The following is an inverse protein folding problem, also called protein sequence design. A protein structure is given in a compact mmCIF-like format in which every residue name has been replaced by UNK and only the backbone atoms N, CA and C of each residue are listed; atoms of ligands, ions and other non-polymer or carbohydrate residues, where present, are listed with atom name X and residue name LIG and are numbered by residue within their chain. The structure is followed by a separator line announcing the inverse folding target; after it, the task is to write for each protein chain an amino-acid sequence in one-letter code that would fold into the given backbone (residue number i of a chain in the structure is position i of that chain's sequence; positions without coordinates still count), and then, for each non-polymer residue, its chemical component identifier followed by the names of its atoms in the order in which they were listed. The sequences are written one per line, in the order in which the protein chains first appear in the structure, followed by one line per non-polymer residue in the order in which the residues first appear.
data_IF_758859790560
#
_entry.id   IF_758859790560
#
_cell.length_a   1.000
_cell.length_b   1.000
_cell.length_c   1.000
_cell.angle_alpha   90.00
_cell.angle_beta   90.00
_cell.angle_gamma   90.00
#
_symmetry.space_group_name_H-M   'P 1'
#
loop_
_entity.id
_entity.type
_entity.pdbx_description
1 polymer ?
#
# COMPACT_ATOMS: atom_id res chain seq x y z
N UNK A 1 -31.81 27.58 -6.91
CA UNK A 1 -30.75 26.48 -7.06
C UNK A 1 -29.86 26.75 -6.03
N UNK A 2 -30.20 25.32 -5.09
CA UNK A 2 -28.83 24.85 -4.21
C UNK A 2 -27.95 24.76 -5.02
N UNK A 3 -26.65 24.90 -4.51
CA UNK A 3 -25.22 24.70 -4.56
C UNK A 3 -25.42 23.70 -4.24
N UNK A 4 -24.76 22.55 -4.57
CA UNK A 4 -24.49 21.39 -4.22
C UNK A 4 -22.35 21.66 -3.55
N UNK A 5 -22.11 21.23 -2.45
CA UNK A 5 -20.67 21.44 -2.01
C UNK A 5 -20.22 19.71 -2.61
N UNK A 6 -19.12 20.18 -3.57
CA UNK A 6 -18.77 18.79 -3.75
C UNK A 6 -17.47 18.06 -2.82
N UNK A 7 -16.91 19.47 -1.91
CA UNK A 7 -15.65 19.73 -0.98
C UNK A 7 -16.40 19.99 0.17
N UNK A 8 -17.24 19.38 1.54
CA UNK A 8 -17.28 19.86 2.61
C UNK A 8 -16.31 19.88 3.44
N UNK A 9 -16.13 21.69 4.16
CA UNK A 9 -14.79 21.79 4.87
C UNK A 9 -14.79 20.78 5.96
N UNK A 10 -13.39 20.41 6.15
CA UNK A 10 -13.31 19.12 6.96
C UNK A 10 -13.30 17.79 6.49
N UNK A 11 -13.97 17.14 5.10
CA UNK A 11 -13.96 16.15 5.21
C UNK A 11 -12.60 15.56 4.22
N UNK A 12 -11.60 15.90 4.22
CA UNK A 12 -10.35 15.91 3.99
C UNK A 12 -9.71 15.55 5.09
N UNK A 13 -9.62 13.87 5.51
CA UNK A 13 -7.98 13.38 5.87
C UNK A 13 -6.84 13.29 5.37
N UNK A 14 -6.21 14.48 5.52
CA UNK A 14 -4.79 14.50 4.88
C UNK A 14 -4.28 12.82 4.46
N UNK A 15 -3.47 13.23 3.31
CA UNK A 15 -2.91 11.55 2.39
C UNK A 15 -1.93 11.02 3.36
N UNK A 16 -1.31 12.23 4.15
CA UNK A 16 -0.03 11.14 4.97
C UNK A 16 -0.32 10.82 5.69
N UNK A 17 -1.72 10.99 6.70
CA UNK A 17 -2.13 10.13 7.67
C UNK A 17 -2.69 8.89 7.11
N UNK A 18 -3.16 9.11 6.14
CA UNK A 18 -3.78 7.62 5.27
C UNK A 18 -2.47 6.92 5.03
N UNK A 19 -1.38 7.55 4.54
CA UNK A 19 0.34 6.66 4.26
C UNK A 19 0.73 6.05 5.67
N UNK A 20 0.40 7.01 7.30
CA UNK A 20 1.41 6.80 8.26
C UNK A 20 0.87 5.45 8.76
N UNK A 21 -0.93 5.81 8.13
CA UNK A 21 -1.55 4.18 8.73
C UNK A 21 -1.66 2.97 8.58
N UNK A 22 -1.54 3.06 7.03
CA UNK A 22 -1.17 2.02 6.31
C UNK A 22 0.22 1.38 6.49
N UNK A 23 1.64 2.12 6.52
CA UNK A 23 2.66 1.98 7.53
C UNK A 23 2.50 1.51 8.62
N UNK A 24 2.34 1.46 9.74
CA UNK A 24 2.13 1.26 10.39
C UNK A 24 1.01 -0.03 10.82
N UNK A 25 -0.23 -0.60 9.99
CA UNK A 25 -0.50 -2.23 9.95
C UNK A 25 0.51 -3.04 9.06
N UNK A 26 1.45 -2.43 7.96
CA UNK A 26 1.89 -3.20 7.32
C UNK A 26 3.40 -3.69 8.53
N UNK A 27 3.71 -2.49 9.16
CA UNK A 27 5.01 -2.79 10.15
C UNK A 27 4.84 -3.66 10.93
N UNK A 28 3.03 -3.27 11.40
CA UNK A 28 2.71 -4.62 12.60
C UNK A 28 2.58 -6.19 12.09
N UNK A 29 2.28 -6.38 11.18
CA UNK A 29 2.76 -7.70 10.47
C UNK A 29 3.97 -8.36 10.23
N UNK A 30 4.35 -7.29 9.47
CA UNK A 30 6.25 -7.79 9.61
C UNK A 30 6.82 -7.99 11.25
N UNK A 31 6.29 -7.35 12.42
CA UNK A 31 6.67 -7.60 13.39
C UNK A 31 6.01 -8.85 14.41
N UNK A 32 5.03 -9.18 13.56
CA UNK A 32 4.27 -10.13 13.67
C UNK A 32 4.95 -11.88 13.41
N UNK A 33 6.01 -11.32 12.07
CA UNK A 33 6.48 -12.25 11.39
C UNK A 33 6.32 -13.00 10.25
N UNK A 34 4.70 -12.37 10.22
CA UNK A 34 3.89 -12.63 8.51
C UNK A 34 4.67 -12.09 7.29
N UNK A 35 5.07 -13.43 6.59
CA UNK A 35 5.22 -13.06 5.25
C UNK A 35 4.07 -11.90 4.61
N UNK A 36 4.57 -10.80 4.10
CA UNK A 36 3.34 -10.46 3.05
C UNK A 36 3.40 -10.85 1.55
N UNK A 37 2.22 -10.74 1.06
CA UNK A 37 1.69 -11.33 -0.48
C UNK A 37 1.29 -10.39 -0.98
N UNK A 38 2.21 -9.70 -1.84
CA UNK A 38 1.51 -8.36 -2.21
C UNK A 38 0.99 -9.21 -3.82
N UNK A 39 -0.25 -8.78 -4.21
CA UNK A 39 -0.85 -9.45 -5.16
C UNK A 39 -0.42 -8.16 -6.61
N UNK A 40 0.35 -7.99 -6.97
CA UNK A 40 0.56 -7.17 -8.11
C UNK A 40 0.19 -7.50 -9.53
N UNK A 41 -0.13 -6.18 -10.03
CA UNK A 41 -0.88 -6.15 -11.48
C UNK A 41 -0.54 -4.83 -12.27
N UNK A 42 0.72 -4.00 -11.84
CA UNK A 42 1.08 -2.89 -12.76
C UNK A 42 0.07 -1.91 -12.72
N UNK A 43 -1.53 -2.12 -12.59
CA UNK A 43 -2.29 -0.67 -11.43
C UNK A 43 -2.02 0.14 -10.81
N UNK A 44 -2.29 1.15 -10.69
CA UNK A 44 -1.94 2.19 -9.93
C UNK A 44 -1.83 2.02 -8.25
N UNK A 45 -3.49 1.14 -7.93
CA UNK A 45 -3.94 0.69 -6.58
C UNK A 45 -2.30 -0.72 -6.29
N UNK A 46 -2.71 -1.01 -7.05
CA UNK A 46 -1.23 -2.16 -6.51
C UNK A 46 0.09 -1.81 -6.41
N UNK A 47 0.04 -0.84 -7.48
CA UNK A 47 1.88 0.27 -7.15
C UNK A 47 1.53 0.73 -5.93
N UNK A 48 0.88 1.31 -5.56
CA UNK A 48 1.02 1.93 -4.24
C UNK A 48 0.74 0.86 -3.07
N UNK A 49 0.33 0.04 -2.98
CA UNK A 49 0.32 -1.09 -2.00
C UNK A 49 1.56 -1.66 -2.40
N UNK A 50 2.47 -2.06 -2.89
CA UNK A 50 3.80 -2.55 -3.48
C UNK A 50 4.80 -1.35 -2.78
N UNK A 51 4.51 0.13 -3.03
CA UNK A 51 5.56 0.52 -2.41
C UNK A 51 5.41 0.95 -1.06
N UNK A 52 4.01 0.98 -0.33
CA UNK A 52 3.67 1.01 1.01
C UNK A 52 4.50 -0.46 1.71
N UNK A 53 4.48 -1.64 1.40
CA UNK A 53 5.17 -2.52 1.70
C UNK A 53 6.62 -2.65 1.84
N UNK A 54 7.22 -2.26 0.66
CA UNK A 54 8.16 -2.26 0.38
C UNK A 54 8.94 -1.29 1.33
N UNK A 55 8.34 -0.02 1.52
CA UNK A 55 8.92 1.01 2.33
C UNK A 55 8.91 0.56 3.96
N UNK A 56 7.53 -0.05 4.23
CA UNK A 56 7.91 -0.28 5.56
C UNK A 56 8.56 -2.07 5.60
N UNK A 57 8.71 -2.19 4.92
CA UNK A 57 9.80 -3.78 5.22
C UNK A 57 11.39 -2.48 5.14
N UNK A 58 11.35 -1.68 4.24
CA UNK A 58 12.78 -0.96 4.59
C UNK A 58 13.40 -0.52 5.99
N UNK A 59 12.12 0.11 6.96
CA UNK A 59 11.87 0.35 7.71
C UNK A 59 12.44 -0.64 9.02
N UNK A 60 11.38 -1.94 8.84
CA UNK A 60 11.59 -3.09 9.81
C UNK A 60 13.11 -3.61 9.70
N UNK A 61 13.43 -3.46 8.65
CA UNK A 61 14.95 -3.86 8.17
C UNK A 61 16.12 -3.22 8.84
N UNK A 62 15.74 -2.14 8.76
CA UNK A 62 16.82 -0.73 9.49
C UNK A 62 16.84 -0.76 10.94
N UNK A 63 15.43 -1.56 11.45
CA UNK A 63 15.54 -2.06 12.82
C UNK A 63 15.99 -2.98 13.44
N UNK A 64 16.78 -3.65 12.34
CA UNK A 64 17.38 -5.18 12.32
C UNK A 64 15.99 -6.41 12.38
N UNK A 65 15.13 -6.64 11.68
CA UNK A 65 14.57 -7.28 10.91
C UNK A 65 14.53 -8.08 10.22
N UNK A 66 14.18 -9.02 9.32
CA UNK A 66 13.94 -10.07 8.67
C UNK A 66 12.83 -9.55 7.46
N UNK A 67 12.15 -8.74 6.77
CA UNK A 67 11.16 -9.04 6.01
C UNK A 67 11.23 -9.84 4.85
N UNK A 68 9.89 -10.77 4.56
CA UNK A 68 9.67 -12.45 3.96
C UNK A 68 8.15 -10.81 2.96
N UNK A 69 8.94 -10.84 1.75
CA UNK A 69 7.61 -10.12 0.70
C UNK A 69 7.87 -11.24 -0.65
N UNK A 70 6.77 -11.76 -0.79
CA UNK A 70 6.39 -12.20 -2.39
C UNK A 70 5.81 -11.34 -3.07
N UNK A 71 5.92 -10.78 -4.16
CA UNK A 71 4.78 -10.17 -4.95
C UNK A 71 4.30 -11.71 -6.28
N UNK A 72 3.00 -11.37 -6.01
CA UNK A 72 2.11 -12.30 -6.88
C UNK A 72 1.56 -11.52 -8.14
N UNK A 73 1.69 -12.17 -9.61
CA UNK A 73 0.54 -11.64 -10.15
C UNK A 73 0.01 -12.91 -11.29
N UNK A 74 -1.15 -12.16 -11.89
CA UNK A 74 -1.90 -13.21 -12.16
C UNK A 74 -1.52 -12.91 -13.82
N UNK A 75 -1.18 -13.62 -14.72
CA UNK A 75 -1.13 -13.45 -16.22
C UNK A 75 -2.54 -13.94 -16.92
N UNK A 76 -3.21 -13.07 -17.34
CA UNK A 76 -4.56 -13.51 -17.95
C UNK A 76 -4.65 -14.04 -19.49
N UNK A 77 -3.38 -13.87 -20.05
CA UNK A 77 -3.31 -13.85 -21.45
C UNK A 77 -3.80 -12.85 -22.32
N UNK A 78 -4.18 -11.72 -21.89
CA UNK A 78 -4.73 -10.89 -22.39
C UNK A 78 -4.77 -9.31 -21.99
N UNK A 79 -3.42 -8.91 -21.45
CA UNK A 79 -2.85 -8.07 -20.65
C UNK A 79 -2.45 -7.01 -22.11
N UNK A 80 -2.63 -5.80 -21.71
CA UNK A 80 -1.96 -4.28 -22.51
C UNK A 80 -0.59 -5.04 -22.84
N UNK A 81 0.07 -4.68 -23.74
CA UNK A 81 1.44 -5.16 -23.64
C UNK A 81 2.79 -3.75 -23.39
N UNK A 82 1.88 -2.71 -23.17
CA UNK A 82 2.88 -1.74 -23.11
C UNK A 82 3.76 -0.91 -23.98
#
# INVERSE_FOLDING_TARGET
METISLFPQGAFEPIEKKIDNALAIITALLHARHPIVVAFSGGKDSSVVAALVLHAAMLYRAAGGTPIIVATTGDTLVESPE
#
